data_IF_508331416633
#
_entry.id   IF_508331416633
#
_cell.length_a   1.000
_cell.length_b   1.000
_cell.length_c   1.000
_cell.angle_alpha   90.00
_cell.angle_beta   90.00
_cell.angle_gamma   90.00
#
_symmetry.space_group_name_H-M   'P 1'
#
loop_
_entity.id
_entity.type
_entity.pdbx_description
1 polymer ?
#
# COMPACT_ATOMS: atom_id res chain seq x y z
N UNK A 1 -16.53 -7.91 -23.66
CA UNK A 1 -15.48 -8.09 -23.02
C UNK A 1 -15.59 -8.58 -21.64
N UNK A 2 -15.20 -9.98 -21.05
CA UNK A 2 -15.50 -10.28 -20.04
C UNK A 2 -14.06 -10.13 -19.15
N UNK A 3 -14.00 -9.74 -17.70
CA UNK A 3 -13.22 -9.15 -16.96
C UNK A 3 -12.76 -10.08 -16.04
N UNK A 4 -11.53 -10.70 -15.51
CA UNK A 4 -11.42 -11.90 -14.55
C UNK A 4 -10.01 -10.91 -13.79
N UNK A 5 -10.66 -10.74 -12.30
CA UNK A 5 -9.98 -9.79 -11.82
C UNK A 5 -9.85 -10.56 -10.55
N UNK A 6 -7.89 -10.67 -10.12
CA UNK A 6 -7.26 -11.43 -9.53
C UNK A 6 -7.35 -10.22 -7.91
N UNK A 7 -7.60 -10.63 -7.20
CA UNK A 7 -7.36 -9.99 -6.01
C UNK A 7 -7.59 -10.56 -5.09
N UNK A 8 -6.75 -10.16 -3.42
CA UNK A 8 -7.43 -10.36 -2.15
C UNK A 8 -8.40 -9.49 -1.96
N UNK A 9 -9.86 -10.22 -1.29
CA UNK A 9 -10.86 -9.94 -1.53
C UNK A 9 -10.85 -9.97 0.02
N UNK A 10 -12.11 -8.89 0.61
CA UNK A 10 -12.24 -8.96 2.02
C UNK A 10 -13.09 -10.82 2.29
N UNK A 11 -13.29 -11.28 3.27
CA UNK A 11 -12.37 -10.41 4.77
C UNK A 11 -10.81 -10.29 4.81
N UNK A 12 -10.18 -10.38 3.71
CA UNK A 12 -8.53 -10.44 3.83
C UNK A 12 -8.51 -8.89 4.55
N UNK A 13 -7.52 -8.66 5.36
CA UNK A 13 -7.64 -7.68 6.14
C UNK A 13 -6.80 -6.64 5.29
N UNK A 14 -6.51 -6.27 4.10
CA UNK A 14 -5.33 -5.79 3.29
C UNK A 14 -6.54 -4.23 2.56
N UNK A 15 -5.63 -3.09 2.32
CA UNK A 15 -5.90 -2.23 1.76
C UNK A 15 -6.81 -2.44 -0.05
N UNK A 16 -6.32 -3.11 -0.55
CA UNK A 16 -6.25 -3.50 -2.17
C UNK A 16 -7.70 -4.10 -1.89
N UNK A 17 -8.12 -5.57 -0.53
CA UNK A 17 -9.25 -5.91 -0.46
C UNK A 17 -10.17 -4.75 -0.77
N UNK A 18 -10.54 -3.67 0.12
CA UNK A 18 -11.76 -3.00 0.34
C UNK A 18 -11.44 -2.22 -1.36
N UNK A 19 -10.36 -1.77 -1.62
CA UNK A 19 -9.97 -1.02 -2.75
C UNK A 19 -11.27 -2.04 -4.44
N UNK A 20 -10.30 -3.20 -3.95
CA UNK A 20 -10.89 -4.04 -5.11
C UNK A 20 -12.56 -4.63 -4.97
N UNK A 21 -13.18 -4.50 -3.95
CA UNK A 21 -14.33 -4.41 -3.81
C UNK A 21 -15.44 -3.42 -4.45
N UNK A 22 -14.79 -2.25 -3.94
CA UNK A 22 -15.25 -1.06 -4.76
C UNK A 22 -15.08 -0.97 -6.63
N UNK A 23 -13.92 -1.30 -7.02
CA UNK A 23 -13.57 -1.38 -8.28
C UNK A 23 -14.58 -2.37 -8.89
N UNK A 24 -14.61 -4.04 -8.37
CA UNK A 24 -15.44 -4.47 -8.95
C UNK A 24 -16.95 -4.15 -8.96
N UNK A 25 -17.91 -3.52 -7.78
CA UNK A 25 -18.99 -2.94 -7.83
C UNK A 25 -19.21 -2.14 -9.06
N UNK A 26 -17.87 -0.76 -9.49
CA UNK A 26 -18.11 -0.25 -10.63
C UNK A 26 -17.79 -0.86 -12.37
N UNK A 27 -16.98 -1.93 -12.09
CA UNK A 27 -16.86 -2.72 -13.39
C UNK A 27 -17.95 -3.68 -13.35
N UNK A 28 -18.76 -4.26 -12.50
CA UNK A 28 -19.83 -5.11 -12.99
C UNK A 28 -20.89 -4.21 -13.09
N UNK A 29 -21.18 -3.09 -13.20
CA UNK A 29 -21.77 -1.98 -14.23
C UNK A 29 -21.73 -1.77 -15.49
N UNK A 30 -20.42 -2.39 -15.94
CA UNK A 30 -20.27 -2.14 -17.49
C UNK A 30 -19.68 -3.29 -18.09
N UNK A 31 -19.11 -3.95 -16.99
CA UNK A 31 -18.96 -5.17 -17.97
C UNK A 31 -19.40 -6.82 -17.22
N UNK A 32 -19.35 -7.77 -18.06
CA UNK A 32 -19.16 -8.83 -17.09
C UNK A 32 -18.13 -9.36 -16.47
N UNK A 33 -18.19 -9.40 -14.65
CA UNK A 33 -16.81 -9.75 -14.05
C UNK A 33 -17.01 -10.94 -13.33
N UNK A 34 -15.71 -11.48 -13.48
CA UNK A 34 -15.22 -12.65 -12.13
C UNK A 34 -14.23 -12.40 -11.32
N UNK A 35 -14.17 -12.50 -10.26
CA UNK A 35 -13.30 -12.86 -9.38
C UNK A 35 -12.55 -13.87 -9.11
N UNK A 36 -11.31 -13.47 -8.76
CA UNK A 36 -10.48 -14.95 -8.31
C UNK A 36 -9.37 -14.43 -7.02
N UNK A 37 -9.44 -14.89 -6.24
CA UNK A 37 -8.61 -15.01 -4.91
C UNK A 37 -8.21 -16.48 -3.91
N UNK A 38 -7.33 -16.28 -3.19
CA UNK A 38 -6.64 -17.58 -2.74
C UNK A 38 -7.57 -17.85 -1.16
N UNK A 39 -8.39 -16.31 -1.02
CA UNK A 39 -8.55 -16.89 0.41
C UNK A 39 -9.83 -17.03 0.38
N UNK A 40 -10.80 -16.67 1.98
CA UNK A 40 -12.38 -17.19 1.69
C UNK A 40 -12.78 -15.77 0.83
N UNK A 41 -14.09 -16.64 0.25
CA UNK A 41 -15.06 -15.80 -0.81
C UNK A 41 -16.08 -15.20 -0.11
N UNK A 42 -16.14 -13.79 0.67
CA UNK A 42 -17.45 -12.83 0.99
C UNK A 42 -18.67 -13.29 0.44
N UNK A 43 -19.44 -14.08 0.36
CA UNK A 43 -20.70 -13.99 0.06
C UNK A 43 -21.46 -12.89 -0.02
N UNK A 44 -20.93 -11.72 0.29
CA UNK A 44 -21.67 -10.79 0.02
C UNK A 44 -21.36 -9.48 -1.49
N UNK A 45 -20.52 -10.50 -1.86
CA UNK A 45 -20.03 -9.40 -3.80
C UNK A 45 -20.99 -10.26 -4.36
N UNK A 46 -21.26 -8.85 -5.26
CA UNK A 46 -22.75 -9.26 -6.13
C UNK A 46 -22.28 -10.02 -7.38
N UNK A 47 -20.58 -10.20 -7.40
CA UNK A 47 -19.80 -11.10 -8.66
C UNK A 47 -19.86 -12.30 -8.57
N UNK A 48 -19.41 -13.21 -9.46
CA UNK A 48 -19.18 -14.86 -9.41
C UNK A 48 -18.07 -14.46 -8.50
N UNK A 49 -17.39 -15.28 -7.29
CA UNK A 49 -16.32 -15.42 -7.03
C UNK A 49 -15.69 -16.72 -6.96
N UNK A 50 -14.34 -17.14 -7.74
CA UNK A 50 -13.43 -18.51 -7.53
C UNK A 50 -12.58 -18.62 -6.77
N UNK A 51 -12.20 -19.85 -6.46
CA UNK A 51 -10.56 -20.08 -6.16
C UNK A 51 -9.66 -19.71 -7.51
N UNK A 52 -8.95 -19.60 -7.24
CA UNK A 52 -7.82 -18.77 -8.55
C UNK A 52 -7.05 -19.93 -9.04
N UNK A 53 -6.66 -20.89 -8.75
CA UNK A 53 -6.64 -22.60 -9.52
C UNK A 53 -7.47 -22.45 -10.54
N UNK A 54 -8.83 -22.34 -10.50
CA UNK A 54 -9.96 -22.84 -11.66
C UNK A 54 -10.01 -22.05 -12.64
N UNK A 55 -9.06 -20.84 -13.00
CA UNK A 55 -9.13 -19.67 -13.95
C UNK A 55 -8.73 -20.58 -15.08
N UNK A 56 -7.46 -21.19 -15.20
CA UNK A 56 -6.91 -21.48 -16.41
C UNK A 56 -8.17 -22.68 -17.35
N UNK A 57 -8.80 -23.70 -16.48
CA UNK A 57 -9.66 -24.41 -16.79
C UNK A 57 -10.98 -23.95 -16.96
N UNK A 58 -11.43 -22.84 -16.54
CA UNK A 58 -12.06 -21.54 -17.23
C UNK A 58 -12.11 -21.10 -18.25
N UNK A 59 -10.94 -20.45 -18.51
CA UNK A 59 -10.17 -19.98 -19.85
C UNK A 59 -10.39 -21.15 -21.12
N UNK A 60 -10.69 -22.08 -20.98
CA UNK A 60 -10.83 -23.75 -21.95
C UNK A 60 -12.33 -23.33 -22.19
N UNK A 61 -13.40 -23.28 -21.52
CA UNK A 61 -14.84 -23.76 -21.68
C UNK A 61 -15.25 -22.31 -21.55
N UNK A 62 -15.29 -20.83 -21.58
CA UNK A 62 -15.60 -20.05 -21.99
C UNK A 62 -14.81 -18.97 -22.37
N UNK A 63 -15.69 -17.69 -23.04
CA UNK A 63 -15.09 -16.99 -23.68
C UNK A 63 -13.70 -16.23 -23.17
N UNK A 64 -12.72 -16.15 -23.57
CA UNK A 64 -11.42 -15.85 -23.18
C UNK A 64 -12.09 -14.54 -21.83
N UNK A 65 -11.33 -14.12 -20.80
CA UNK A 65 -11.54 -13.05 -20.38
C UNK A 65 -10.36 -12.28 -19.77
N UNK A 66 -10.51 -10.81 -20.19
CA UNK A 66 -8.99 -10.04 -19.64
C UNK A 66 -8.73 -10.09 -18.25
N UNK A 67 -7.45 -10.51 -17.89
CA UNK A 67 -6.99 -10.59 -16.28
C UNK A 67 -6.91 -9.42 -16.42
N UNK A 68 -6.89 -8.93 -14.92
CA UNK A 68 -6.51 -7.66 -14.41
C UNK A 68 -6.31 -8.36 -12.99
N UNK A 69 -5.06 -7.80 -12.54
CA UNK A 69 -3.90 -8.25 -11.31
C UNK A 69 -3.41 -7.11 -10.65
N UNK A 70 -4.29 -7.63 -8.98
CA UNK A 70 -4.29 -6.27 -7.99
C UNK A 70 -3.36 -6.72 -7.27
N UNK A 71 -1.88 -5.90 -7.53
CA UNK A 71 -0.65 -6.46 -6.61
C UNK A 71 -0.13 -5.32 -5.50
N UNK A 72 0.19 -6.05 -4.97
CA UNK A 72 0.83 -5.15 -3.67
C UNK A 72 2.01 -6.34 -2.77
N UNK A 73 2.01 -4.84 -2.07
CA UNK A 73 3.68 -5.73 -1.22
C UNK A 73 3.55 -6.70 0.21
N UNK A 74 2.65 -7.64 -0.56
CA UNK A 74 2.16 -8.61 0.90
C UNK A 74 2.21 -9.79 0.42
N UNK A 75 2.32 -10.72 1.27
CA UNK A 75 1.78 -12.50 1.16
C UNK A 75 0.36 -12.73 0.02
N UNK A 76 -0.10 -11.33 0.74
CA UNK A 76 -1.59 -11.60 0.47
C UNK A 76 -2.12 -11.55 -1.22
N UNK A 77 -0.66 -11.01 -1.97
CA UNK A 77 -0.91 -11.02 -3.31
C UNK A 77 0.09 -12.14 -4.08
N UNK A 78 0.72 -12.83 -3.15
CA UNK A 78 1.58 -14.36 -4.05
C UNK A 78 0.81 -15.14 -4.41
N UNK A 79 0.10 -15.52 -4.29
CA UNK A 79 -1.01 -16.09 -5.62
C UNK A 79 -1.23 -15.33 -7.46
N UNK A 80 -1.06 -14.10 -6.95
CA UNK A 80 -1.46 -13.19 -8.15
C UNK A 80 -0.51 -13.82 -9.30
N UNK A 81 0.76 -13.41 -8.31
CA UNK A 81 2.35 -13.19 -9.30
C UNK A 81 2.53 -13.97 -10.61
N UNK A 82 2.61 -15.68 -9.90
CA UNK A 82 2.64 -16.87 -11.07
C UNK A 82 1.64 -16.58 -12.25
N UNK A 83 0.59 -16.51 -11.51
CA UNK A 83 -0.49 -16.26 -12.61
C UNK A 83 -0.75 -14.93 -13.48
N UNK A 84 -0.18 -13.65 -12.97
CA UNK A 84 0.35 -12.58 -14.05
C UNK A 84 1.60 -12.97 -14.86
N UNK A 85 2.29 -13.42 -14.35
CA UNK A 85 3.50 -13.79 -15.62
C UNK A 85 3.25 -14.82 -16.60
N UNK A 86 2.15 -15.80 -16.30
CA UNK A 86 1.64 -16.92 -17.64
C UNK A 86 0.67 -16.22 -18.41
N UNK A 87 -0.10 -15.51 -17.82
CA UNK A 87 -1.58 -14.91 -18.57
C UNK A 87 -1.57 -13.58 -18.77
N UNK A 88 -1.03 -13.04 -19.87
CA UNK A 88 -0.32 -11.38 -20.37
C UNK A 88 -2.01 -10.98 -19.80
N UNK A 89 -1.86 -9.81 -19.29
CA UNK A 89 -3.39 -9.25 -19.10
C UNK A 89 -3.02 -7.35 -18.52
N UNK A 90 -3.71 -6.32 -17.72
CA UNK A 90 -3.53 -5.48 -17.22
C UNK A 90 -3.34 -5.76 -15.66
N UNK A 91 -2.18 -5.14 -15.37
CA UNK A 91 -1.28 -5.46 -13.87
C UNK A 91 -1.74 -3.54 -13.34
N UNK A 92 -2.31 -4.12 -12.15
CA UNK A 92 -2.95 -2.96 -11.47
C UNK A 92 -1.19 -2.95 -10.12
N UNK A 93 -0.55 -1.60 -10.05
CA UNK A 93 0.58 -1.73 -9.13
C UNK A 93 0.39 -0.66 -7.83
N UNK A 94 -0.12 -1.45 -6.44
CA UNK A 94 -0.17 -1.10 -5.53
C UNK A 94 1.02 -0.31 -5.25
N UNK A 95 1.88 -1.24 -5.05
CA UNK A 95 3.47 -0.89 -4.66
C UNK A 95 4.43 -1.01 -5.58
N UNK A 96 5.57 -0.37 -5.79
CA UNK A 96 6.46 -0.33 -6.87
C UNK A 96 7.56 -1.47 -6.12
N UNK A 97 7.57 -1.58 -4.91
CA UNK A 97 8.48 -2.04 -4.56
C UNK A 97 7.85 -3.97 -3.72
N UNK A 98 7.88 -5.12 -4.77
CA UNK A 98 7.46 -5.94 -4.58
C UNK A 98 8.41 -7.09 -3.79
N UNK A 99 9.72 -6.60 -3.53
CA UNK A 99 10.32 -7.66 -3.37
C UNK A 99 10.66 -8.09 -1.72
N UNK A 100 9.90 -7.39 -0.65
CA UNK A 100 9.84 -8.01 0.87
C UNK A 100 8.58 -8.84 0.65
N UNK A 101 7.63 -9.06 -0.46
CA UNK A 101 6.63 -10.13 -0.12
C UNK A 101 6.94 -11.34 -0.78
N UNK A 102 8.20 -11.22 -1.88
CA UNK A 102 8.73 -11.89 -2.59
C UNK A 102 9.86 -13.14 -2.06
N UNK A 103 10.63 -12.02 -1.76
CA UNK A 103 11.63 -12.80 -0.49
C UNK A 103 10.92 -13.39 0.87
N UNK A 104 10.11 -12.93 1.41
CA UNK A 104 9.67 -13.78 2.70
C UNK A 104 8.26 -14.69 1.84
N UNK A 105 7.70 -14.78 1.08
CA UNK A 105 7.22 -15.64 0.19
C UNK A 105 8.21 -17.10 0.46
N UNK A 106 9.47 -16.64 0.04
CA UNK A 106 10.93 -17.96 0.05
C UNK A 106 11.11 -18.25 0.91
N UNK A 107 11.31 -17.53 2.00
CA UNK A 107 11.73 -17.51 3.58
C UNK A 107 11.11 -18.04 4.68
N UNK A 108 9.28 -18.21 4.03
CA UNK A 108 8.50 -18.56 4.95
C UNK A 108 8.14 -19.81 4.30
N UNK A 109 8.75 -20.38 3.00
CA UNK A 109 8.05 -21.75 2.56
C UNK A 109 8.36 -22.61 3.85
N UNK A 110 7.79 -24.13 3.23
CA UNK A 110 7.97 -25.00 4.64
C UNK A 110 8.99 -25.36 4.96
N UNK A 111 9.38 -25.50 3.07
CA UNK A 111 11.30 -26.61 2.98
C UNK A 111 12.33 -25.36 4.07
N UNK A 112 12.25 -24.15 3.65
CA UNK A 112 13.68 -23.34 4.44
C UNK A 112 12.80 -23.18 6.08
N UNK A 113 11.21 -23.07 6.35
CA UNK A 113 10.91 -23.49 7.92
C UNK A 113 11.24 -24.89 8.86
N UNK A 114 11.44 -25.75 7.67
CA UNK A 114 11.58 -27.12 8.64
C UNK A 114 13.02 -27.17 8.51
N UNK A 115 13.82 -26.61 7.43
CA UNK A 115 14.90 -26.76 7.73
C UNK A 115 16.01 -26.08 8.87
N UNK A 116 15.34 -24.82 9.10
CA UNK A 116 15.94 -24.10 10.21
C UNK A 116 15.70 -24.29 11.80
N UNK A 117 14.32 -25.36 11.76
CA UNK A 117 14.13 -25.77 12.76
C UNK A 117 15.04 -27.23 13.18
N UNK A 118 15.65 -27.45 12.70
CA UNK A 118 16.16 -28.67 11.91
C UNK A 118 17.55 -28.68 11.13
N UNK A 119 18.57 -27.86 11.33
CA UNK A 119 19.80 -27.12 10.75
C UNK A 119 20.58 -28.19 10.34
N UNK A 120 20.82 -29.63 11.48
CA UNK A 120 21.52 -30.89 10.94
C UNK A 120 21.03 -31.41 10.13
N UNK A 121 19.82 -31.76 9.41
CA UNK A 121 19.26 -32.37 8.54
C UNK A 121 19.76 -32.06 7.10
N UNK A 122 20.49 -33.02 6.72
CA UNK A 122 20.55 -32.77 5.01
C UNK A 122 19.90 -32.80 4.28
N UNK A 123 18.63 -33.58 4.21
CA UNK A 123 17.75 -33.50 2.96
C UNK A 123 16.47 -32.58 3.42
N UNK A 124 16.70 -32.05 4.58
CA UNK A 124 16.05 -30.61 4.50
C UNK A 124 16.72 -29.65 4.23
N UNK A 125 18.06 -29.79 4.19
CA UNK A 125 18.81 -28.55 3.73
C UNK A 125 18.89 -28.34 2.52
N UNK A 126 19.01 -29.80 1.85
CA UNK A 126 18.90 -29.96 0.39
C UNK A 126 17.27 -29.49 -0.52
N UNK A 127 16.89 -29.49 0.31
CA UNK A 127 14.93 -28.97 -0.24
C UNK A 127 15.33 -27.61 -0.06
N UNK A 128 15.76 -27.10 1.12
CA UNK A 128 15.73 -25.60 1.54
C UNK A 128 16.71 -24.40 0.62
N UNK A 129 17.88 -25.41 -0.10
CA UNK A 129 18.85 -24.79 -0.68
C UNK A 129 18.10 -24.59 -2.57
N UNK A 130 17.10 -25.96 -2.44
CA UNK A 130 16.72 -25.60 -3.70
C UNK A 130 15.45 -24.55 -4.15
N UNK A 131 14.61 -24.68 -3.29
CA UNK A 131 13.70 -23.34 -2.50
C UNK A 131 14.21 -22.05 -2.65
N UNK A 132 15.19 -21.94 -2.54
CA UNK A 132 16.02 -20.66 -2.64
C UNK A 132 16.95 -20.23 -3.54
N UNK A 133 17.13 -21.74 -4.46
CA UNK A 133 17.77 -21.26 -5.53
C UNK A 133 16.67 -20.37 -6.40
N UNK A 134 15.14 -21.06 -6.85
CA UNK A 134 14.33 -20.57 -7.33
C UNK A 134 14.38 -19.19 -7.03
N UNK A 135 13.85 -18.73 -6.01
CA UNK A 135 14.10 -17.18 -5.67
C UNK A 135 15.74 -16.66 -6.14
N UNK A 136 17.07 -17.01 -5.83
CA UNK A 136 17.95 -16.71 -6.83
C UNK A 136 17.42 -16.34 -8.36
N UNK A 137 17.09 -17.39 -8.61
CA UNK A 137 17.02 -17.65 -10.65
C UNK A 137 15.66 -16.24 -10.86
N UNK A 138 14.82 -16.16 -9.68
CA UNK A 138 13.81 -14.95 -10.18
C UNK A 138 14.73 -13.60 -10.14
N UNK A 139 15.64 -13.41 -9.21
CA UNK A 139 16.13 -12.40 -8.85
C UNK A 139 17.13 -11.97 -10.35
N UNK A 140 17.85 -13.03 -10.54
CA UNK A 140 18.74 -12.93 -11.84
C UNK A 140 17.89 -12.57 -13.02
N UNK A 141 16.70 -13.33 -13.10
CA UNK A 141 15.90 -12.89 -14.66
C UNK A 141 15.71 -11.61 -13.88
N UNK A 142 15.21 -10.50 -13.46
CA UNK A 142 15.12 -9.60 -12.92
C UNK A 142 16.41 -8.65 -13.27
N UNK A 143 17.32 -9.22 -12.63
CA UNK A 143 18.75 -7.84 -12.80
C UNK A 143 19.94 -9.04 -13.20
N UNK A 144 19.84 -9.06 -14.18
CA UNK A 144 21.13 -10.28 -15.13
C UNK A 144 22.33 -9.72 -14.80
N UNK A 145 23.04 -8.58 -13.96
CA UNK A 145 24.29 -8.69 -13.79
C UNK A 145 24.76 -7.98 -12.16
N UNK A 146 23.52 -7.78 -11.44
CA UNK A 146 24.06 -8.54 -10.27
C UNK A 146 22.91 -9.19 -9.21
N UNK A 147 21.90 -9.94 -9.99
CA UNK A 147 20.71 -10.56 -9.20
C UNK A 147 20.72 -11.74 -8.39
N UNK A 148 22.71 -11.91 -8.51
CA UNK A 148 23.14 -13.66 -7.46
C UNK A 148 23.76 -12.65 -6.84
N UNK A 149 24.45 -11.95 -6.53
CA UNK A 149 24.97 -11.05 -4.99
C UNK A 149 23.57 -10.19 -4.42
N UNK A 150 22.48 -9.73 -5.23
CA UNK A 150 21.39 -8.74 -4.30
C UNK A 150 20.60 -10.13 -3.52
N UNK A 151 20.71 -11.31 -4.32
CA UNK A 151 19.98 -12.40 -3.78
C UNK A 151 20.54 -12.84 -2.29
N UNK A 152 21.84 -13.24 -2.36
CA UNK A 152 22.65 -13.66 -1.68
C UNK A 152 22.23 -12.71 -0.21
N UNK A 153 22.83 -11.23 -0.54
CA UNK A 153 22.74 -10.37 0.86
C UNK A 153 21.17 -10.54 1.28
N UNK A 154 20.38 -10.40 0.61
CA UNK A 154 18.71 -10.51 1.06
C UNK A 154 18.76 -11.47 1.96
N UNK A 155 19.15 -12.71 1.28
CA UNK A 155 18.83 -13.85 2.06
C UNK A 155 19.63 -14.13 3.30
N UNK A 156 20.56 -13.57 3.18
CA UNK A 156 21.50 -13.80 4.87
C UNK A 156 21.04 -12.72 5.73
N UNK A 157 20.61 -10.96 5.18
CA UNK A 157 20.45 -10.09 6.09
C UNK A 157 19.16 -9.69 6.16
N UNK A 158 18.13 -10.71 5.48
CA UNK A 158 16.83 -9.83 5.27
C UNK A 158 16.51 -8.84 4.40
N UNK A 159 17.87 -7.96 3.60
CA UNK A 159 17.35 -7.54 2.51
C UNK A 159 17.59 -5.54 2.83
N UNK A 160 16.31 -5.55 4.19
CA UNK A 160 16.85 -4.02 4.55
C UNK A 160 16.26 -3.00 3.63
N UNK A 161 17.29 -1.84 3.43
CA UNK A 161 16.93 -1.17 2.21
C UNK A 161 17.35 -1.49 0.89
N UNK A 162 18.40 -2.78 0.74
CA UNK A 162 18.61 -3.30 -0.45
C UNK A 162 17.35 -3.29 -1.38
N UNK A 163 16.02 -4.00 -0.35
CA UNK A 163 14.90 -4.22 -1.67
C UNK A 163 14.30 -3.40 -1.93
N UNK A 164 14.34 -2.01 -1.72
CA UNK A 164 14.38 -0.88 -2.15
C UNK A 164 14.68 -0.50 -3.34
N UNK A 165 16.07 -0.75 -3.75
CA UNK A 165 16.78 -0.48 -4.77
C UNK A 165 16.62 -1.39 -6.08
N UNK A 166 16.04 -2.86 -5.37
CA UNK A 166 15.91 -4.19 -6.77
C UNK A 166 14.27 -4.16 -6.19
N UNK A 167 12.88 -3.50 -6.93
CA UNK A 167 11.76 -3.76 -6.34
C UNK A 167 11.06 -4.93 -7.02
N UNK A 168 12.16 -5.83 -7.77
CA UNK A 168 11.74 -7.03 -8.25
C UNK A 168 9.67 -6.81 -8.86
N UNK A 169 9.50 -5.73 -9.47
CA UNK A 169 8.16 -5.31 -10.56
C UNK A 169 8.68 -5.96 -11.91
N UNK A 170 10.06 -5.98 -12.05
CA UNK A 170 10.39 -6.13 -13.92
C UNK A 170 10.03 -6.94 -14.51
N UNK A 171 9.77 -8.28 -14.05
CA UNK A 171 9.24 -9.45 -14.73
C UNK A 171 7.89 -8.94 -14.77
N UNK A 172 7.30 -8.38 -14.00
CA UNK A 172 5.75 -8.37 -14.33
C UNK A 172 5.01 -7.37 -14.62
N UNK A 173 6.16 -6.20 -14.70
CA UNK A 173 5.98 -5.27 -16.06
C UNK A 173 6.29 -5.37 -17.33
N UNK A 174 7.04 -6.48 -17.57
CA UNK A 174 7.81 -6.82 -18.90
C UNK A 174 6.50 -7.96 -19.76
N UNK A 175 5.68 -8.62 -18.81
CA UNK A 175 5.12 -9.75 -18.80
C UNK A 175 3.38 -9.61 -18.98
N UNK A 176 3.34 -8.22 -18.59
CA UNK A 176 1.63 -8.29 -19.01
C UNK A 176 1.49 -6.87 -20.04
N UNK A 177 0.50 -7.14 -20.93
CA UNK A 177 0.02 -6.01 -21.85
C UNK A 177 -0.14 -4.36 -21.14
N UNK A 178 -0.37 -3.91 -20.06
CA UNK A 178 -0.30 -2.94 -19.95
C UNK A 178 -0.26 -2.76 -18.03
N UNK A 179 0.10 -1.75 -17.50
CA UNK A 179 0.71 -1.66 -16.22
C UNK A 179 -0.52 -0.06 -15.69
N UNK A 180 -0.89 -0.02 -14.95
CA UNK A 180 -2.04 0.43 -13.95
C UNK A 180 -1.04 0.84 -12.75
N UNK A 181 -1.00 1.97 -12.56
CA UNK A 181 -0.55 2.34 -11.41
C UNK A 181 -1.40 3.83 -10.91
N UNK A 182 -1.23 4.35 -9.62
CA UNK A 182 -2.10 5.28 -9.06
C UNK A 182 -1.93 6.67 -9.01
N UNK A 183 -1.14 6.71 -9.21
CA UNK A 183 0.52 8.31 -9.23
C UNK A 183 1.01 8.82 -10.62
N UNK A 184 1.54 9.81 -10.78
CA UNK A 184 2.57 10.07 -11.96
C UNK A 184 4.12 9.65 -11.43
N UNK A 185 4.21 10.17 -10.50
CA UNK A 185 5.88 9.58 -9.98
C UNK A 185 5.67 8.08 -9.79
N UNK A 186 4.59 7.53 -9.68
CA UNK A 186 4.87 5.47 -10.14
C UNK A 186 4.85 5.81 -11.19
N UNK A 187 4.47 6.41 -12.05
CA UNK A 187 4.30 6.00 -13.32
C UNK A 187 5.65 5.89 -14.25
N UNK A 188 6.45 7.50 -13.64
CA UNK A 188 7.79 8.10 -14.18
C UNK A 188 9.02 6.97 -13.28
N UNK A 189 8.61 6.80 -12.27
CA UNK A 189 9.82 5.82 -12.01
C UNK A 189 9.74 4.47 -12.43
N UNK A 190 8.41 3.38 -12.60
CA UNK A 190 8.41 2.25 -13.54
C UNK A 190 8.67 2.99 -14.84
N UNK A 191 8.62 3.86 -15.85
CA UNK A 191 9.30 3.78 -17.30
C UNK A 191 10.92 3.92 -17.18
N UNK A 192 11.03 4.88 -16.14
CA UNK A 192 12.89 4.33 -16.11
C UNK A 192 13.44 3.36 -15.60
N UNK A 193 12.74 2.57 -14.60
CA UNK A 193 13.20 0.72 -14.46
C UNK A 193 12.82 0.13 -15.70
N UNK A 194 11.78 0.32 -16.45
CA UNK A 194 11.28 -0.79 -17.42
C UNK A 194 10.95 0.17 -18.61
N UNK A 195 12.28 0.75 -19.20
CA UNK A 195 11.24 2.08 -20.36
C UNK A 195 10.67 1.00 -21.72
N UNK A 196 10.11 1.46 -22.13
CA UNK A 196 9.28 1.09 -23.38
C UNK A 196 8.00 0.41 -22.93
N UNK A 197 7.34 0.35 -21.45
CA UNK A 197 6.26 -0.43 -21.08
C UNK A 197 5.42 0.61 -21.39
N UNK A 198 4.02 -0.01 -21.39
CA UNK A 198 3.23 0.84 -21.45
C UNK A 198 1.80 0.91 -19.97
N UNK A 199 2.52 1.96 -19.29
CA UNK A 199 1.76 2.31 -18.32
C UNK A 199 0.96 3.62 -17.93
N UNK A 200 -0.24 3.45 -17.33
CA UNK A 200 -1.26 4.43 -17.50
C UNK A 200 -1.53 4.45 -15.76
N UNK A 201 -1.68 5.96 -16.10
CA UNK A 201 -2.31 6.52 -14.41
C UNK A 201 -3.50 6.30 -14.25
N UNK A 202 -4.34 5.75 -13.33
CA UNK A 202 -5.48 5.54 -12.97
C UNK A 202 -5.52 5.84 -11.42
N UNK A 203 -6.30 6.89 -11.10
CA UNK A 203 -6.48 7.45 -9.74
C UNK A 203 -7.19 6.56 -9.16
N UNK A 204 -6.70 6.38 -7.85
CA UNK A 204 -7.52 6.04 -6.76
C UNK A 204 -8.69 6.48 -6.37
N UNK A 205 -9.80 5.75 -7.01
CA UNK A 205 -11.13 6.49 -6.42
C UNK A 205 -11.94 6.55 -4.73
N UNK A 206 -11.91 7.24 -3.97
CA UNK A 206 -12.60 7.08 -2.97
C UNK A 206 -14.02 7.49 -2.26
N UNK A 207 -14.33 6.71 -1.73
CA UNK A 207 -15.92 6.91 -1.09
C UNK A 207 -15.59 7.50 -0.02
N UNK A 208 -16.25 8.69 0.16
CA UNK A 208 -16.25 9.46 1.80
C UNK A 208 -17.60 9.31 1.88
N UNK A 209 -18.14 9.20 3.63
CA UNK A 209 -18.90 8.61 4.23
C UNK A 209 -19.60 10.28 4.34
N UNK A 210 -20.63 10.48 4.91
CA UNK A 210 -21.43 12.01 5.81
C UNK A 210 -19.99 12.06 7.25
N UNK A 211 -19.58 12.58 7.24
CA UNK A 211 -18.57 13.17 8.24
C UNK A 211 -19.69 14.51 9.17
N UNK A 212 -19.21 13.71 10.68
CA UNK A 212 -19.63 14.18 11.78
C UNK A 212 -18.86 15.81 12.21
N UNK A 213 -18.81 16.45 12.74
CA UNK A 213 -18.29 17.48 13.25
C UNK A 213 -17.07 17.35 14.15
N UNK A 214 -16.06 17.80 13.88
CA UNK A 214 -14.66 18.10 15.07
C UNK A 214 -15.36 17.78 16.46
N UNK A 215 -16.00 18.10 16.73
CA UNK A 215 -16.42 18.57 18.07
C UNK A 215 -17.42 17.76 18.56
N UNK A 216 -18.11 17.19 18.02
CA UNK A 216 -19.22 15.52 17.83
C UNK A 216 -18.06 14.11 17.57
N UNK A 217 -17.54 14.62 16.90
CA UNK A 217 -16.53 13.34 17.06
C UNK A 217 -15.35 13.30 18.32
N UNK A 218 -15.47 14.03 18.79
CA UNK A 218 -14.68 14.26 19.91
C UNK A 218 -15.54 13.73 20.84
N UNK A 219 -16.76 14.49 21.27
CA UNK A 219 -17.44 13.63 21.91
C UNK A 219 -17.77 12.27 22.41
N UNK A 220 -18.02 11.79 20.88
CA UNK A 220 -18.20 10.38 20.77
C UNK A 220 -16.90 9.14 21.31
N UNK A 221 -15.66 9.85 21.09
CA UNK A 221 -14.64 9.36 21.17
C UNK A 221 -14.15 9.69 22.51
N UNK A 222 -14.33 11.03 23.54
CA UNK A 222 -14.34 10.87 25.08
C UNK A 222 -12.69 11.67 24.82
N UNK A 223 -12.08 12.47 23.82
CA UNK A 223 -11.09 13.03 23.15
C UNK A 223 -10.58 14.70 24.19
N UNK A 224 -11.81 15.22 24.32
CA UNK A 224 -12.04 16.51 25.46
C UNK A 224 -11.50 18.03 24.06
N UNK A 225 -10.69 18.60 24.90
CA UNK A 225 -10.20 19.72 24.09
C UNK A 225 -8.62 19.95 23.67
N UNK A 226 -8.18 18.78 24.01
CA UNK A 226 -6.70 18.84 24.14
C UNK A 226 -6.14 18.76 22.27
N UNK A 227 -5.38 19.35 21.97
CA UNK A 227 -4.90 19.34 20.42
C UNK A 227 -4.91 17.34 19.90
N UNK A 228 -4.75 16.93 19.42
CA UNK A 228 -4.89 15.97 18.47
C UNK A 228 -4.28 15.85 17.31
N UNK A 229 -3.13 15.35 17.35
CA UNK A 229 -2.15 14.58 16.35
C UNK A 229 -2.94 13.51 16.54
N UNK A 230 -2.58 12.33 15.02
CA UNK A 230 -3.23 11.39 14.85
C UNK A 230 -1.97 10.82 13.37
N UNK A 231 -1.55 9.65 13.66
CA UNK A 231 -1.26 8.71 12.59
C UNK A 231 -2.31 7.52 12.42
N UNK A 232 -2.28 7.12 11.04
CA UNK A 232 -3.23 5.85 10.27
C UNK A 232 -2.36 4.98 9.75
N UNK A 233 -3.50 4.10 9.80
CA UNK A 233 -3.03 2.26 9.45
C UNK A 233 -2.02 1.74 10.67
N UNK A 234 -1.43 0.35 9.70
CA UNK A 234 -0.34 0.05 10.68
C UNK A 234 1.28 0.57 11.08
N UNK A 235 1.07 0.52 12.41
CA UNK A 235 1.89 1.01 12.92
C UNK A 235 3.71 0.52 13.15
N UNK A 236 4.31 1.22 11.77
CA UNK A 236 5.29 0.64 11.20
C UNK A 236 6.37 1.60 11.90
N UNK A 237 8.04 1.07 11.77
CA UNK A 237 9.18 2.12 11.77
C UNK A 237 9.50 3.09 10.26
N UNK A 238 8.88 2.34 9.37
CA UNK A 238 9.06 3.49 8.25
C UNK A 238 7.65 4.49 8.22
N UNK A 239 6.64 4.61 9.20
CA UNK A 239 6.08 5.58 9.59
C UNK A 239 6.70 6.96 10.12
N UNK A 240 7.95 6.46 10.53
CA UNK A 240 9.02 7.93 10.91
C UNK A 240 7.81 8.30 12.17
N UNK A 241 7.27 7.24 13.18
CA UNK A 241 6.78 7.37 14.16
C UNK A 241 7.82 7.49 15.48
N UNK A 242 8.73 7.20 15.42
CA UNK A 242 10.20 8.00 16.42
C UNK A 242 10.11 9.34 16.53
N UNK A 243 10.17 9.71 15.27
CA UNK A 243 10.72 11.05 15.01
C UNK A 243 9.31 11.68 15.61
N UNK A 244 7.90 11.52 15.05
CA UNK A 244 6.42 12.28 15.78
C UNK A 244 6.46 11.85 17.25
N UNK A 245 7.10 11.19 17.73
CA UNK A 245 6.78 10.96 19.47
C UNK A 245 8.46 11.63 20.04
N UNK A 246 9.37 11.75 19.63
CA UNK A 246 9.98 12.81 19.76
C UNK A 246 9.46 14.86 19.35
N UNK A 247 9.00 14.72 18.84
CA UNK A 247 8.36 16.05 18.67
C UNK A 247 7.30 16.03 19.24
N UNK A 248 6.68 15.19 19.64
CA UNK A 248 5.48 14.86 20.67
C UNK A 248 5.92 15.65 21.60
N UNK A 249 7.39 15.49 22.36
CA UNK A 249 7.74 15.06 23.66
C UNK A 249 8.34 16.41 23.61
N UNK A 250 8.76 17.40 22.34
CA UNK A 250 8.96 18.76 22.93
C UNK A 250 7.69 19.89 22.58
N UNK A 251 6.81 19.34 22.31
CA UNK A 251 5.34 19.73 21.99
C UNK A 251 4.78 20.09 23.66
N UNK A 252 4.86 19.12 24.53
CA UNK A 252 4.53 19.00 25.86
C UNK A 252 5.85 20.11 26.30
N UNK A 253 7.23 19.84 26.41
CA UNK A 253 8.02 20.97 26.80
C UNK A 253 7.19 22.27 26.64
N UNK A 254 6.93 22.70 25.45
CA UNK A 254 6.59 23.64 25.10
C UNK A 254 4.90 24.49 25.90
N UNK A 255 4.37 23.51 26.63
CA UNK A 255 3.26 23.65 27.19
C UNK A 255 1.99 23.58 25.98
N UNK A 256 2.33 23.03 24.96
CA UNK A 256 1.28 22.34 24.43
C UNK A 256 0.29 21.22 24.72
N UNK A 257 -0.55 21.65 25.58
CA UNK A 257 -1.64 20.49 25.58
C UNK A 257 -2.04 19.46 24.69
N UNK A 258 -1.52 18.21 24.49
CA UNK A 258 -1.38 17.21 22.70
C UNK A 258 -1.62 16.42 23.05
N UNK A 259 -2.32 15.18 22.95
CA UNK A 259 -2.24 14.00 22.32
C UNK A 259 -2.16 13.65 21.16
N UNK A 260 -1.48 12.65 20.87
CA UNK A 260 -1.31 11.84 19.66
C UNK A 260 -1.56 10.14 19.83
N UNK A 261 -2.47 10.07 18.47
CA UNK A 261 -3.70 8.83 18.84
C UNK A 261 -3.36 8.36 17.24
N UNK A 262 -2.70 7.01 17.47
CA UNK A 262 -1.90 5.85 16.35
C UNK A 262 -3.16 4.98 15.98
N UNK A 263 -3.84 5.40 14.93
CA UNK A 263 -4.70 4.42 14.64
C UNK A 263 -4.67 3.64 14.04
N UNK A 264 -4.92 2.01 14.39
CA UNK A 264 -4.27 1.18 13.85
C UNK A 264 -3.77 -0.15 14.39
N UNK A 265 -3.21 -1.05 13.75
CA UNK A 265 -2.53 -2.26 14.78
C UNK A 265 -0.80 -1.84 14.90
N UNK A 266 -0.16 -2.96 15.42
CA UNK A 266 0.64 -2.55 15.99
C UNK A 266 1.57 -3.89 15.22
N UNK A 267 3.02 -3.72 14.88
CA UNK A 267 3.89 -4.88 14.10
C UNK A 267 4.82 -5.80 15.37
N UNK A 268 5.11 -7.10 15.52
CA UNK A 268 5.59 -7.34 16.35
C UNK A 268 7.40 -6.80 17.03
N UNK A 269 7.80 -6.43 15.62
CA UNK A 269 9.36 -5.81 15.79
C UNK A 269 9.32 -4.58 16.10
N UNK A 270 8.41 -3.84 16.24
CA UNK A 270 8.42 -2.52 16.79
C UNK A 270 7.47 -2.10 18.08
N UNK A 271 8.06 -2.22 18.96
CA UNK A 271 7.28 -1.26 20.37
C UNK A 271 7.29 -0.05 20.71
N UNK A 272 6.56 0.61 19.90
CA UNK A 272 5.93 2.21 20.21
C UNK A 272 5.77 2.47 21.54
N UNK A 273 4.87 1.64 22.34
CA UNK A 273 4.91 1.58 23.96
C UNK A 273 6.05 1.90 24.57
N UNK A 274 7.06 1.14 24.50
CA UNK A 274 8.11 1.04 24.92
C UNK A 274 9.21 1.99 24.83
N UNK A 275 8.46 2.52 23.47
CA UNK A 275 9.48 4.07 23.16
C UNK A 275 9.36 5.10 24.07
N UNK A 276 7.55 5.11 23.72
CA UNK A 276 6.96 6.56 24.49
C UNK A 276 7.35 6.70 26.00
N UNK A 277 7.30 5.13 26.78
CA UNK A 277 7.44 5.40 27.93
C UNK A 277 9.10 5.78 28.35
N UNK A 278 10.43 5.30 27.54
CA UNK A 278 11.54 5.56 27.79
C UNK A 278 11.64 7.33 27.36
N UNK A 279 10.57 8.36 26.58
CA UNK A 279 10.33 9.47 26.24
C UNK A 279 9.35 9.87 27.35
N UNK A 280 9.04 9.19 28.33
CA UNK A 280 8.40 9.97 29.54
C UNK A 280 6.91 10.86 29.07
N UNK A 281 6.69 10.00 28.06
CA UNK A 281 4.77 10.72 27.22
C UNK A 281 3.94 9.68 27.16
N UNK A 282 4.08 8.74 27.54
CA UNK A 282 3.32 7.52 27.48
C UNK A 282 1.82 8.14 27.90
N UNK A 283 1.53 8.48 28.71
CA UNK A 283 0.25 8.84 29.03
C UNK A 283 -0.26 9.87 28.03
N UNK A 284 0.47 10.22 27.12
CA UNK A 284 -0.15 11.47 25.94
C UNK A 284 0.08 10.70 24.87
N UNK A 285 0.02 9.38 24.42
CA UNK A 285 -0.03 8.45 23.40
C UNK A 285 -1.08 7.41 23.25
N UNK A 286 -2.05 7.54 22.44
CA UNK A 286 -3.15 6.27 22.66
C UNK A 286 -2.46 5.45 21.27
N UNK A 287 -2.98 4.26 21.52
CA UNK A 287 -3.05 3.04 20.53
C UNK A 287 -4.45 2.66 20.29
N UNK A 288 -5.19 2.79 19.74
CA UNK A 288 -6.19 1.88 19.31
C UNK A 288 -6.34 0.70 19.01
N UNK A 289 -5.12 0.32 18.26
CA UNK A 289 -5.34 -1.47 17.64
C UNK A 289 -6.14 -1.13 16.10
N UNK A 290 -6.48 -2.48 15.52
CA UNK A 290 -7.28 -1.78 14.06
C UNK A 290 -8.93 -1.47 14.95
N UNK A 291 -9.19 -0.53 14.11
CA UNK A 291 -10.37 -0.26 13.95
C UNK A 291 -11.43 -0.01 13.15
N UNK A 292 -12.55 -0.46 13.16
CA UNK A 292 -13.45 -0.26 12.07
C UNK A 292 -13.64 1.09 11.33
N UNK A 293 -14.27 0.83 9.91
CA UNK A 293 -14.50 2.06 8.91
C UNK A 293 -14.92 2.90 9.74
N UNK A 294 -15.59 2.82 10.35
CA UNK A 294 -16.20 3.99 11.13
C UNK A 294 -16.21 4.65 12.40
N UNK A 295 -15.03 3.89 12.63
CA UNK A 295 -14.21 4.39 13.97
C UNK A 295 -12.78 5.32 13.28
N UNK A 296 -12.71 4.58 11.76
CA UNK A 296 -11.35 5.02 10.83
C UNK A 296 -11.74 6.49 11.04
N UNK A 297 -13.38 6.95 10.30
CA UNK A 297 -13.68 8.13 10.01
C UNK A 297 -13.74 9.01 11.24
N UNK A 298 -14.36 8.19 12.23
CA UNK A 298 -14.96 9.57 13.94
C UNK A 298 -13.28 10.12 14.22
N UNK A 299 -12.36 9.10 14.10
CA UNK A 299 -10.94 9.20 14.43
C UNK A 299 -9.86 10.62 13.49
N UNK A 300 -10.53 10.37 11.84
CA UNK A 300 -9.90 11.24 11.24
C UNK A 300 -10.59 12.49 11.75
N UNK A 301 -12.18 13.15 11.12
CA UNK A 301 -13.00 13.90 12.28
C UNK A 301 -12.31 14.64 13.14
N UNK A 302 -12.01 13.85 14.06
CA UNK A 302 -11.51 14.21 15.41
C UNK A 302 -10.26 15.01 15.39
N UNK A 303 -9.34 14.40 14.66
CA UNK A 303 -8.05 15.34 14.26
C UNK A 303 -7.45 16.50 14.19
N UNK A 304 -6.62 17.13 14.37
CA UNK A 304 -6.44 18.07 14.29
C UNK A 304 -5.02 18.56 13.30
N UNK A 305 -4.19 17.79 13.45
CA UNK A 305 -3.56 17.70 12.44
C UNK A 305 -2.94 15.91 12.06
N UNK A 306 -3.31 15.46 11.10
CA UNK A 306 -2.76 13.85 10.80
C UNK A 306 -1.42 13.87 10.13
N UNK A 307 -0.82 13.15 10.99
CA UNK A 307 0.94 12.67 10.62
C UNK A 307 1.17 11.46 9.74
N UNK A 308 0.73 11.60 8.45
CA UNK A 308 0.87 10.47 7.33
C UNK A 308 2.40 10.68 6.53
N UNK A 309 3.52 10.35 7.35
CA UNK A 309 4.87 10.46 7.42
C UNK A 309 5.16 8.82 7.14
N UNK A 310 6.33 8.84 5.71
CA UNK A 310 6.50 7.65 5.42
C UNK A 310 8.23 8.07 5.20
N UNK A 311 9.38 7.11 5.47
CA UNK A 311 10.72 6.81 5.03
C UNK A 311 11.30 5.29 5.35
N UNK A 312 11.48 4.47 4.60
CA UNK A 312 11.62 4.62 2.96
C UNK A 312 10.31 4.12 2.39
N UNK A 313 9.85 4.26 1.26
CA UNK A 313 8.21 4.09 0.44
C UNK A 313 8.61 3.24 -0.19
N UNK A 314 7.36 2.45 -0.33
CA UNK A 314 7.45 1.10 -1.81
C UNK A 314 7.06 2.18 -2.81
N UNK A 315 6.53 3.30 -3.46
CA UNK A 315 6.24 4.15 -4.58
C UNK A 315 4.96 3.94 -4.40
N UNK A 316 3.74 3.64 -3.03
CA UNK A 316 2.45 3.22 -2.86
C UNK A 316 1.87 4.44 -3.09
N UNK A 317 0.65 4.82 -3.68
CA UNK A 317 -0.36 5.99 -3.58
C UNK A 317 -0.84 5.78 -1.97
N UNK A 318 -0.69 6.23 -1.24
CA UNK A 318 -1.01 5.79 0.47
C UNK A 318 -3.07 5.97 -0.11
N UNK A 319 -3.97 5.06 0.21
CA UNK A 319 -5.16 4.95 0.28
C UNK A 319 -5.59 5.16 1.27
N UNK A 320 -5.00 5.55 2.87
CA UNK A 320 -4.67 6.50 4.28
C UNK A 320 -5.10 7.74 3.86
N UNK A 321 -3.85 8.58 3.06
CA UNK A 321 -3.49 9.75 2.79
C UNK A 321 -4.34 10.41 2.24
N UNK A 322 -5.23 9.93 1.17
CA UNK A 322 -6.31 9.86 0.40
C UNK A 322 -7.81 10.33 0.99
N UNK A 323 -8.00 9.08 2.02
CA UNK A 323 -9.16 9.11 2.89
C UNK A 323 -8.95 10.58 4.13
N UNK A 324 -7.97 10.76 4.41
CA UNK A 324 -7.62 11.98 5.52
C UNK A 324 -7.65 13.13 4.50
N UNK A 325 -7.26 13.22 3.27
CA UNK A 325 -7.29 14.52 2.67
C UNK A 325 -9.28 14.59 2.28
N UNK A 326 -9.84 13.70 2.04
CA UNK A 326 -11.20 13.11 1.77
C UNK A 326 -11.72 13.80 3.31
N UNK A 327 -11.68 13.62 4.40
CA UNK A 327 -12.71 14.27 5.76
C UNK A 327 -11.62 15.33 5.59
N UNK A 328 -11.32 15.95 5.01
CA UNK A 328 -10.58 17.92 4.81
C UNK A 328 -9.69 18.02 6.11
N UNK A 329 -8.79 16.72 6.42
CA UNK A 329 -7.95 16.92 7.10
C UNK A 329 -6.89 17.81 6.78
N UNK A 330 -6.01 18.66 7.84
CA UNK A 330 -4.61 19.07 7.79
C UNK A 330 -4.10 17.96 7.87
N UNK A 331 -3.38 17.38 6.56
CA UNK A 331 -2.45 16.16 6.73
C UNK A 331 -0.85 16.63 6.38
N UNK A 332 -0.12 16.55 6.90
CA UNK A 332 1.64 16.49 7.11
C UNK A 332 1.89 15.21 6.13
N UNK A 333 2.64 15.04 5.32
CA UNK A 333 3.70 14.32 4.89
C UNK A 333 5.33 14.16 4.88
N UNK A 334 5.91 13.68 4.29
CA UNK A 334 7.27 13.42 4.24
C UNK A 334 7.43 14.23 2.78
N UNK A 335 7.97 14.77 2.77
CA UNK A 335 8.68 16.19 1.62
C UNK A 335 9.10 14.73 0.73
N UNK A 336 8.39 14.34 -0.65
CA UNK A 336 9.69 12.85 -1.03
C UNK A 336 8.27 13.56 -2.67
N UNK A 337 9.07 12.72 -3.77
CA UNK A 337 8.38 12.52 -4.60
C UNK A 337 7.23 12.60 -5.20
N UNK A 338 6.50 11.67 -3.94
CA UNK A 338 5.28 11.04 -4.07
C UNK A 338 4.13 12.39 -3.17
N UNK A 339 4.71 13.06 -2.64
CA UNK A 339 4.12 14.55 -2.65
C UNK A 339 3.95 15.48 -3.83
N UNK A 340 4.78 14.99 -4.83
CA UNK A 340 4.69 16.24 -5.79
C UNK A 340 3.52 16.04 -6.77
N UNK A 341 3.27 14.54 -6.41
CA UNK A 341 1.59 14.42 -7.34
C UNK A 341 0.75 14.93 -6.63
N UNK A 342 0.87 15.80 -5.22
CA UNK A 342 -0.53 16.82 -4.88
C UNK A 342 -0.38 18.31 -5.10
N UNK A 343 -1.33 19.04 -5.42
CA UNK A 343 -1.74 20.37 -5.08
C UNK A 343 -0.57 20.88 -3.31
N UNK A 344 0.04 22.00 -3.62
CA UNK A 344 1.03 22.54 -2.34
C UNK A 344 -0.33 22.65 -1.12
N UNK A 345 -0.92 23.40 -1.89
CA UNK A 345 -2.07 23.52 -0.98
C UNK A 345 -2.80 22.69 -0.36
N UNK A 346 -2.97 21.25 -0.60
CA UNK A 346 -3.57 20.46 -0.17
C UNK A 346 -3.28 19.85 1.22
N UNK A 347 -2.00 19.86 0.97
CA UNK A 347 -1.11 19.21 2.31
C UNK A 347 -0.29 19.93 3.17
N UNK A 348 0.38 20.02 3.90
CA UNK A 348 1.70 19.96 4.44
C UNK A 348 2.82 19.35 4.75
N UNK A 349 3.92 19.54 4.09
CA UNK A 349 5.16 18.88 4.11
C UNK A 349 6.37 19.04 4.93
N UNK A 350 6.90 18.03 5.51
CA UNK A 350 7.97 17.59 6.16
C UNK A 350 9.36 17.55 6.13
N UNK A 351 10.31 17.66 6.04
CA UNK A 351 11.40 17.75 5.34
C UNK A 351 12.03 16.06 5.65
N UNK A 352 11.81 15.88 4.59
CA UNK A 352 12.73 13.96 4.75
C UNK A 352 14.00 13.92 5.52
N UNK A 353 14.72 14.64 5.29
CA UNK A 353 16.57 15.12 6.49
C UNK A 353 15.71 15.38 7.54
N UNK A 354 14.36 16.26 8.15
CA UNK A 354 14.05 16.46 9.09
C UNK A 354 14.41 15.68 10.47
N UNK A 355 14.85 16.21 11.37
CA UNK A 355 14.99 15.38 12.80
C UNK A 355 13.54 15.48 13.37
N UNK A 356 13.33 15.27 14.64
CA UNK A 356 12.48 16.23 15.21
C UNK A 356 12.52 17.66 15.60
N UNK A 357 13.01 17.83 15.41
CA UNK A 357 13.31 19.67 16.09
C UNK A 357 12.76 20.37 14.08
N UNK A 358 12.88 19.61 13.40
CA UNK A 358 12.28 19.97 12.00
C UNK A 358 10.80 19.93 12.13
N UNK A 359 10.15 18.66 12.12
CA UNK A 359 8.84 18.17 12.42
C UNK A 359 8.61 18.84 13.75
N UNK A 360 8.96 19.36 15.01
CA UNK A 360 8.24 20.32 15.54
C UNK A 360 7.82 21.39 14.93
N UNK A 361 8.90 21.90 14.53
CA UNK A 361 8.26 23.22 14.45
C UNK A 361 7.43 23.04 12.92
N UNK A 362 7.47 22.18 12.12
CA UNK A 362 6.11 22.51 11.05
C UNK A 362 5.09 22.06 11.81
N UNK A 363 4.78 21.32 12.66
CA UNK A 363 3.70 20.94 13.41
C UNK A 363 3.27 22.54 14.29
N UNK A 364 4.21 22.98 14.85
CA UNK A 364 4.07 24.29 15.77
C UNK A 364 3.66 25.39 14.79
N UNK A 365 4.03 25.28 13.69
CA UNK A 365 3.38 26.99 12.56
C UNK A 365 1.99 26.01 12.13
N UNK A 366 1.93 25.04 11.84
CA UNK A 366 0.15 24.90 11.68
C UNK A 366 -0.80 24.91 12.68
N UNK A 367 -0.14 24.61 14.03
CA UNK A 367 -0.78 25.11 15.47
C UNK A 367 -1.47 26.09 15.71
N UNK A 368 -0.01 27.27 15.24
CA UNK A 368 -0.16 28.20 15.54
C UNK A 368 -0.79 29.06 14.15
N UNK A 369 -1.07 28.46 13.20
CA UNK A 369 -1.50 29.45 12.28
C UNK A 369 -3.56 28.20 11.41
N UNK A 370 -4.23 28.74 12.33
CA UNK A 370 -5.20 28.26 12.36
C UNK A 370 -5.98 28.45 10.73
N UNK A 371 -5.57 29.68 9.77
CA UNK A 371 -5.84 29.77 8.82
C UNK A 371 -5.32 28.85 7.35
N UNK A 372 -3.92 29.07 8.26
CA UNK A 372 -3.19 27.87 7.40
C UNK A 372 -4.29 26.53 7.33
N UNK A 373 -4.07 25.65 8.49
CA UNK A 373 -4.46 25.09 8.43
C UNK A 373 -6.23 24.62 7.82
N UNK A 374 -6.96 26.10 7.82
CA UNK A 374 -8.49 25.50 7.28
C UNK A 374 -8.13 25.46 5.23
N UNK A 375 -7.42 26.29 5.21
CA UNK A 375 -6.91 26.10 3.54
C UNK A 375 -6.60 25.21 3.02
N UNK A 376 -5.50 24.63 3.91
CA UNK A 376 -5.21 22.98 3.65
C UNK A 376 -6.50 21.82 3.70
N UNK A 377 -7.20 22.26 4.89
CA UNK A 377 -8.22 21.16 4.92
C UNK A 377 -9.57 21.58 3.50
N UNK A 378 -9.51 22.90 3.15
CA UNK A 378 -10.36 23.13 2.57
C UNK A 378 -9.73 22.87 0.96
N UNK A 379 -8.78 23.18 0.67
CA UNK A 379 -7.98 22.80 -0.94
C UNK A 379 -8.00 20.70 -0.77
N UNK A 380 -7.05 20.19 0.62
CA UNK A 380 -7.54 19.04 0.11
C UNK A 380 -9.19 18.23 -0.45
N UNK A 381 -10.52 18.92 0.16
CA UNK A 381 -11.53 18.49 -0.06
C UNK A 381 -11.34 18.44 -1.75
N UNK A 382 -11.40 20.06 -1.91
CA UNK A 382 -11.82 19.79 -3.47
C UNK A 382 -11.04 19.21 -4.46
N UNK A 383 -9.73 18.92 -4.06
CA UNK A 383 -8.57 18.22 -4.79
C UNK A 383 -9.42 16.18 -5.11
N UNK A 384 -9.51 16.16 -3.51
CA UNK A 384 -10.26 14.28 -3.94
C UNK A 384 -11.76 14.59 -4.78
N UNK A 385 -12.14 15.65 -4.26
CA UNK A 385 -13.51 15.43 -5.19
C UNK A 385 -13.22 15.46 -6.67
N UNK A 386 -12.47 16.37 -6.60
CA UNK A 386 -12.19 16.37 -8.36
C UNK A 386 -11.48 15.50 -8.86
N UNK A 387 -10.64 14.64 -8.14
CA UNK A 387 -9.09 13.80 -8.89
C UNK A 387 -9.34 12.71 -8.25
N UNK A 388 -9.67 12.19 -7.72
CA UNK A 388 -10.24 11.05 -6.49
C UNK A 388 -11.73 10.17 -6.79
N UNK A 389 -12.36 10.66 -8.08
CA UNK A 389 -13.95 10.34 -7.49
C UNK A 389 -13.91 9.02 -8.22
N UNK A 390 -14.44 7.93 -7.50
CA UNK A 390 -14.60 6.55 -8.23
C UNK A 390 -15.30 6.44 -9.29
N UNK A 391 -16.40 6.96 -9.47
CA UNK A 391 -17.17 6.99 -11.21
C UNK A 391 -15.91 7.43 -12.04
N UNK A 392 -15.14 8.15 -11.82
CA UNK A 392 -14.06 8.80 -12.92
C UNK A 392 -12.86 7.57 -12.71
N UNK A 393 -12.47 6.66 -11.95
CA UNK A 393 -11.75 5.71 -11.63
C UNK A 393 -12.67 4.66 -12.79
N UNK A 394 -13.76 4.22 -12.38
CA UNK A 394 -14.80 3.15 -13.24
C UNK A 394 -14.48 3.92 -15.08
N UNK A 395 -14.37 4.97 -15.48
CA UNK A 395 -14.30 5.09 -16.53
C UNK A 395 -13.04 4.54 -17.02
N UNK A 396 -11.91 5.39 -16.48
CA UNK A 396 -10.36 5.33 -16.87
C UNK A 396 -10.54 3.72 -16.92
N UNK A 397 -10.72 2.84 -15.71
CA UNK A 397 -10.76 1.46 -16.23
C UNK A 397 -11.28 0.58 -17.63
N UNK A 398 -12.55 1.29 -17.26
CA UNK A 398 -13.03 0.97 -18.47
C UNK A 398 -12.67 1.13 -19.55
N UNK A 399 -12.02 1.87 -20.04
CA UNK A 399 -11.06 2.48 -21.11
C UNK A 399 -9.96 1.90 -21.36
N UNK A 400 -8.71 1.51 -20.00
CA UNK A 400 -7.66 1.01 -20.01
C UNK A 400 -7.69 -0.20 -20.19
N UNK A 401 -9.00 -1.18 -19.75
CA UNK A 401 -9.28 -2.58 -20.40
C UNK A 401 -9.67 -2.70 -22.02
N UNK A 402 -10.24 -2.02 -22.41
CA UNK A 402 -10.73 -1.31 -23.94
C UNK A 402 -9.58 -1.78 -24.80
N UNK A 403 -8.72 -0.68 -24.70
CA UNK A 403 -7.78 -0.91 -25.17
C UNK A 403 -6.30 -1.69 -24.93
N UNK A 404 -6.69 -2.73 -23.56
CA UNK A 404 -5.61 -3.44 -23.73
C UNK A 404 -6.11 -4.86 -24.03
N UNK A 405 -7.45 -4.97 -25.01
CA UNK A 405 -8.00 -6.01 -25.50
C UNK A 405 -7.44 -6.23 -27.08
N UNK A 406 -7.04 -4.77 -27.46
CA UNK A 406 -6.36 -5.16 -28.84
C UNK A 406 -4.39 -4.79 -28.62
N UNK A 407 -4.03 -5.08 -27.45
CA UNK A 407 -2.54 -5.00 -27.23
C UNK A 407 -2.60 -6.47 -27.40
N UNK A 408 -1.32 -6.75 -28.96
CA UNK A 408 -0.69 -7.97 -28.07
C UNK A 408 -0.31 -8.37 -26.95
N UNK A 409 -0.41 -9.70 -26.60
CA UNK A 409 0.60 -10.71 -25.82
C UNK A 409 2.23 -10.48 -25.84
N UNK A 410 2.28 -9.55 -24.71
CA UNK A 410 4.18 -9.85 -24.56
C UNK A 410 4.75 -11.06 -24.54
N UNK A 411 5.67 -11.15 -24.78
CA UNK A 411 6.24 -12.38 -24.80
C UNK A 411 7.67 -12.55 -24.51
N UNK A 412 8.53 -13.09 -22.94
CA UNK A 412 9.25 -12.95 -21.68
C UNK A 412 9.91 -14.14 -21.61
N UNK A 413 10.86 -14.59 -21.46
CA UNK A 413 12.12 -15.68 -20.93
C UNK A 413 11.41 -15.62 -19.15
N UNK A 414 10.80 -16.65 -18.44
CA UNK A 414 10.87 -16.84 -17.20
C UNK A 414 11.58 -17.74 -16.79
N UNK A 415 12.02 -17.54 -15.53
CA UNK A 415 12.57 -19.15 -14.75
C UNK A 415 11.81 -20.12 -15.05
N UNK A 416 12.09 -21.30 -15.12
CA UNK A 416 11.40 -22.39 -15.07
C UNK A 416 10.26 -23.27 -13.70
N UNK A 417 10.46 -22.35 -12.97
CA UNK A 417 9.81 -22.33 -12.01
C UNK A 417 8.43 -21.18 -11.72
N UNK A 418 8.70 -20.53 -12.60
CA UNK A 418 7.48 -19.22 -12.93
C UNK A 418 6.96 -19.81 -14.53
N UNK A 419 7.09 -20.33 -15.04
CA UNK A 419 6.64 -20.79 -16.24
C UNK A 419 5.75 -21.27 -16.15
#
# INVERSE_FOLDING_TARGET
MRVALFSPLPPSPTGVADYSRLLLEGLAAKFPVEAYTSGAIDATLDVPCYPWKTFEQRQTVEPKAIPVYQIGNSLHHDFIYSIALRHPGVLVLHDLVLHHSRLAMYMKSPEVVEYRADMGNTTKRDRALEKLSEYTAEVEAAYPLEGTEVAEIAIRMGGGRLLYEYPLHELLVKANKMVLVHSRSARDKLLDSCPGSNVRVVRMGIETPELVSREEARQRLGLGKKTILASFGLVTPEKRISIALRSLRRLLNEGVDVRYILVGGTVPHYDVREEAKQLGIAEHVQLTGRVEEKSFWLYAAAADICLNLRYPTAGETSATLLRLLAAGRAVMVTDQVQALDFPDDALARASLDGDEDGLFCDVMDLLRNPDRRRRLETAAREYIAAEHNPAVMFEDYAECLKEAQDIPSPSIELPSHLS
#
